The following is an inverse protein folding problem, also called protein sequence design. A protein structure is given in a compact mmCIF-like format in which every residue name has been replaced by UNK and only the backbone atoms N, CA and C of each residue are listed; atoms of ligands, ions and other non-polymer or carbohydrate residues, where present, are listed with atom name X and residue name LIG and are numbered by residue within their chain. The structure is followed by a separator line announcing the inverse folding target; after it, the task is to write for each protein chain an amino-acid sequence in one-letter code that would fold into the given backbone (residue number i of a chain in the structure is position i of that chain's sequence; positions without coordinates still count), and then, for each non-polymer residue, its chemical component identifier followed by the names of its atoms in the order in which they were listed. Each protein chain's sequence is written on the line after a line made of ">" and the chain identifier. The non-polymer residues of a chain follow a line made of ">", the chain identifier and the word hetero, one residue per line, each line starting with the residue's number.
data_IF_292820040940
#
_entry.id   IF_292820040940
#
_cell.length_a   1.000
_cell.length_b   1.000
_cell.length_c   1.000
_cell.angle_alpha   90.00
_cell.angle_beta   90.00
_cell.angle_gamma   90.00
#
_symmetry.space_group_name_H-M   'P 1'
#
loop_
_entity.id
_entity.type
_entity.pdbx_description
1 polymer ?
#
# COMPACT_ATOMS: atom_id res chain seq x y z
N UNK A 1 16.57 0.58 13.27
CA UNK A 1 16.64 -1.02 14.28
C UNK A 1 16.15 -2.23 13.91
N UNK A 2 15.23 -2.21 12.93
CA UNK A 2 14.32 -3.10 11.82
C UNK A 2 15.24 -3.75 11.05
N UNK A 3 16.45 -2.55 10.71
CA UNK A 3 16.86 -3.00 9.06
C UNK A 3 18.35 -3.50 9.89
N UNK A 4 19.00 -3.64 10.39
CA UNK A 4 20.23 -3.89 11.36
C UNK A 4 21.03 -5.00 10.66
N UNK A 5 22.38 -4.64 10.30
CA UNK A 5 23.23 -5.36 9.47
C UNK A 5 23.05 -4.52 8.00
N UNK A 6 22.27 -4.14 7.22
CA UNK A 6 22.14 -3.54 5.95
C UNK A 6 23.52 -2.58 5.91
N UNK A 7 23.90 -2.64 4.79
CA UNK A 7 25.43 -1.70 4.52
C UNK A 7 24.31 -0.75 3.19
N UNK A 8 23.85 -1.01 2.51
CA UNK A 8 23.82 -0.57 1.32
C UNK A 8 22.21 0.26 1.63
N UNK A 9 21.39 0.99 1.28
CA UNK A 9 19.99 1.23 1.14
C UNK A 9 20.10 2.02 -0.45
N UNK A 10 18.58 1.99 -0.46
CA UNK A 10 18.26 2.53 -2.17
C UNK A 10 17.83 3.85 -2.10
N UNK A 11 18.22 4.93 -2.32
CA UNK A 11 17.82 6.37 -2.66
C UNK A 11 17.04 6.51 -3.67
N UNK A 12 15.42 6.28 -3.45
CA UNK A 12 14.34 6.53 -4.45
C UNK A 12 14.34 8.14 -4.84
N UNK A 13 13.45 7.89 -6.10
CA UNK A 13 12.94 9.28 -6.95
C UNK A 13 12.74 10.02 -5.55
N UNK A 14 11.52 9.55 -5.28
CA UNK A 14 10.43 10.52 -4.37
C UNK A 14 11.03 11.44 -3.14
N UNK A 15 11.99 10.17 -2.51
CA UNK A 15 13.13 11.00 -1.83
C UNK A 15 13.80 12.21 -2.29
N UNK A 16 14.35 12.21 -3.29
CA UNK A 16 15.30 13.03 -3.99
C UNK A 16 14.47 14.05 -4.44
N UNK A 17 13.15 14.29 -4.90
CA UNK A 17 12.64 15.25 -5.56
C UNK A 17 11.31 15.60 -5.22
N UNK A 18 10.46 14.84 -3.96
CA UNK A 18 9.27 15.09 -3.38
C UNK A 18 9.54 15.93 -1.99
N UNK A 19 10.44 15.85 -1.50
CA UNK A 19 10.96 15.89 -0.12
C UNK A 19 12.45 17.32 -0.09
N UNK A 20 11.72 18.09 0.75
CA UNK A 20 12.71 18.91 1.13
C UNK A 20 14.07 19.25 0.82
N UNK A 21 14.91 19.49 0.24
CA UNK A 21 16.92 19.12 -0.35
C UNK A 21 17.72 19.58 1.16
N UNK A 22 17.24 20.02 2.36
CA UNK A 22 17.64 19.90 3.46
C UNK A 22 17.82 18.62 4.32
N UNK A 23 16.52 18.81 3.98
CA UNK A 23 16.18 16.80 4.94
C UNK A 23 16.82 15.85 4.37
N UNK A 24 16.76 15.69 2.62
CA UNK A 24 17.09 14.77 2.31
C UNK A 24 19.01 14.93 2.52
N UNK A 25 19.68 15.37 2.54
CA UNK A 25 21.01 15.71 2.49
C UNK A 25 21.39 15.71 4.17
N UNK A 26 20.61 15.94 5.42
CA UNK A 26 20.50 15.79 6.68
C UNK A 26 20.62 14.18 6.56
N UNK A 27 19.61 13.47 6.17
CA UNK A 27 19.21 11.93 6.42
C UNK A 27 20.20 11.50 5.54
N UNK A 28 21.13 11.59 4.44
CA UNK A 28 22.06 11.17 3.96
C UNK A 28 23.09 11.08 4.89
N UNK A 29 23.40 12.46 5.03
CA UNK A 29 24.93 12.49 6.21
C UNK A 29 24.51 11.60 7.45
N UNK A 30 23.10 11.11 7.76
CA UNK A 30 23.04 10.44 8.97
C UNK A 30 22.86 9.17 8.32
N UNK A 31 22.28 8.46 7.10
CA UNK A 31 23.01 7.02 6.82
C UNK A 31 24.06 6.98 6.41
N UNK A 32 24.93 7.99 5.79
CA UNK A 32 26.20 7.33 5.55
C UNK A 32 27.58 7.73 7.28
N UNK A 33 26.66 8.63 8.45
CA UNK A 33 27.52 8.31 9.63
C UNK A 33 27.24 7.11 9.95
N UNK A 34 25.83 6.50 9.95
CA UNK A 34 25.65 5.03 10.69
C UNK A 34 25.42 3.27 10.02
N UNK A 35 25.56 3.34 8.84
CA UNK A 35 25.70 2.52 7.95
C UNK A 35 27.50 1.68 8.02
N UNK A 36 26.98 0.58 7.98
CA UNK A 36 26.28 -0.19 8.92
C UNK A 36 26.34 -0.28 10.37
N UNK A 37 24.59 -0.07 10.31
CA UNK A 37 24.36 -0.24 12.06
C UNK A 37 24.47 -1.66 12.63
N UNK A 38 25.27 -2.02 13.03
CA UNK A 38 25.31 -2.96 14.10
C UNK A 38 25.36 -4.98 13.17
N UNK A 39 24.99 -5.80 13.92
CA UNK A 39 25.14 -7.04 13.66
C UNK A 39 23.14 -7.32 13.15
N UNK A 40 22.90 -8.07 11.91
CA UNK A 40 21.49 -8.64 11.99
C UNK A 40 21.01 -9.52 12.91
N UNK A 41 19.87 -9.51 13.75
CA UNK A 41 19.45 -10.41 14.28
C UNK A 41 19.77 -11.83 13.85
N UNK A 42 20.18 -12.91 14.64
CA UNK A 42 20.47 -14.09 14.36
C UNK A 42 19.06 -14.80 14.53
N UNK A 43 18.29 -15.55 13.79
CA UNK A 43 16.63 -15.88 14.35
C UNK A 43 17.16 -17.45 14.32
N UNK A 44 16.54 -18.16 15.76
CA UNK A 44 16.99 -19.49 16.25
C UNK A 44 16.11 -20.54 15.10
N UNK A 45 16.08 -21.29 14.97
CA UNK A 45 15.58 -22.56 13.98
C UNK A 45 14.05 -22.74 14.12
N UNK A 46 13.23 -22.45 15.62
CA UNK A 46 12.01 -22.68 15.71
C UNK A 46 11.31 -20.63 15.38
N UNK A 47 12.33 -19.86 15.74
CA UNK A 47 11.67 -18.29 14.94
C UNK A 47 11.34 -18.76 13.81
N UNK A 48 12.84 -18.94 13.00
CA UNK A 48 12.74 -19.31 11.15
C UNK A 48 11.42 -20.53 10.92
N UNK A 49 10.94 -21.56 11.41
CA UNK A 49 9.64 -21.91 11.98
C UNK A 49 8.26 -21.53 11.61
N UNK A 50 8.69 -21.09 12.70
CA UNK A 50 7.28 -19.81 13.19
C UNK A 50 6.98 -19.08 12.12
N UNK A 51 7.97 -17.85 11.75
CA UNK A 51 7.98 -16.90 10.51
C UNK A 51 7.87 -17.12 9.67
N UNK A 52 8.13 -18.43 8.89
CA UNK A 52 7.85 -19.12 7.82
C UNK A 52 6.14 -19.43 7.69
N UNK A 53 5.70 -20.00 8.54
CA UNK A 53 4.07 -20.17 8.55
C UNK A 53 3.04 -18.85 8.50
N UNK A 54 3.86 -17.90 9.11
CA UNK A 54 3.08 -16.34 9.37
C UNK A 54 3.46 -15.91 7.79
N UNK A 55 4.58 -16.03 7.23
CA UNK A 55 4.76 -15.79 5.97
C UNK A 55 3.72 -16.11 5.22
N UNK A 56 3.34 -17.54 5.06
CA UNK A 56 2.63 -18.20 4.15
C UNK A 56 1.33 -17.77 4.81
N UNK A 57 0.64 -17.72 6.13
CA UNK A 57 -0.51 -17.67 6.16
C UNK A 57 -1.10 -16.32 5.97
N UNK A 58 -0.07 -14.96 5.90
CA UNK A 58 -0.23 -13.69 5.56
C UNK A 58 -0.16 -13.70 3.66
N UNK A 59 0.52 -14.37 2.96
CA UNK A 59 0.86 -14.30 2.20
C UNK A 59 -0.16 -14.72 1.36
N UNK A 60 -0.95 -15.77 1.55
CA UNK A 60 -1.98 -16.73 1.23
C UNK A 60 -3.17 -15.82 1.18
N UNK A 61 -3.15 -15.20 2.54
CA UNK A 61 -4.11 -14.26 2.26
C UNK A 61 -4.43 -12.91 1.44
N UNK A 62 -3.53 -12.05 1.62
CA UNK A 62 -2.56 -11.34 0.48
C UNK A 62 -3.86 -11.82 -0.79
N UNK A 63 -2.65 -12.69 -1.33
CA UNK A 63 -2.90 -13.46 -2.92
C UNK A 63 -4.32 -13.32 -3.20
N UNK A 64 -5.34 -14.21 -2.18
CA UNK A 64 -6.34 -14.22 -2.36
C UNK A 64 -7.47 -12.72 -2.92
N UNK A 65 -6.85 -11.62 -2.01
CA UNK A 65 -7.05 -10.38 -1.76
C UNK A 65 -7.40 -9.78 -3.11
N UNK A 66 -5.27 -9.89 -3.38
CA UNK A 66 -4.83 -9.27 -4.79
C UNK A 66 -5.82 -9.35 -5.91
N UNK A 67 -6.36 -10.59 -6.03
CA UNK A 67 -7.06 -11.59 -7.26
C UNK A 67 -8.79 -10.58 -7.63
N UNK A 68 -8.93 -10.34 -6.04
CA UNK A 68 -10.11 -9.60 -6.29
C UNK A 68 -10.38 -8.30 -6.90
N UNK A 69 -9.05 -7.28 -6.63
CA UNK A 69 -9.06 -6.13 -7.02
C UNK A 69 -7.51 -6.00 -8.13
N UNK A 70 -7.39 -6.44 -8.76
CA UNK A 70 -6.73 -6.98 -9.48
C UNK A 70 -7.04 -6.31 -11.19
N UNK A 71 -8.47 -6.41 -11.34
CA UNK A 71 -8.97 -5.16 -12.54
C UNK A 71 -9.29 -4.10 -12.12
N UNK A 72 -9.69 -3.68 -10.88
CA UNK A 72 -9.87 -2.31 -10.79
C UNK A 72 -8.31 -1.63 -10.44
N UNK A 73 -7.47 -2.29 -10.07
CA UNK A 73 -5.85 -1.37 -9.89
C UNK A 73 -5.64 -1.27 -11.29
N UNK A 74 -6.03 -2.68 -12.35
CA UNK A 74 -5.12 -2.60 -13.43
C UNK A 74 -6.00 -1.09 -14.54
N UNK A 75 -7.23 -1.03 -14.12
CA UNK A 75 -8.10 0.64 -14.56
C UNK A 75 -7.66 1.80 -14.02
N UNK A 76 -7.18 1.92 -12.64
CA UNK A 76 -6.82 2.83 -12.41
C UNK A 76 -5.24 3.56 -12.32
N UNK A 77 -4.69 2.18 -12.86
CA UNK A 77 -3.39 2.20 -13.52
C UNK A 77 -3.26 3.24 -15.18
N UNK A 78 -3.97 2.77 -15.88
CA UNK A 78 -4.23 3.49 -16.69
C UNK A 78 -4.38 5.05 -16.63
N UNK A 79 -4.50 5.46 -15.64
CA UNK A 79 -4.67 7.14 -14.81
C UNK A 79 -3.71 7.75 -14.36
N UNK A 80 -2.21 6.49 -13.96
CA UNK A 80 -1.16 6.81 -13.71
C UNK A 80 0.06 7.58 -14.16
N UNK A 81 0.66 8.58 -13.87
CA UNK A 81 1.56 9.02 -14.83
C UNK A 81 2.81 8.65 -14.99
N UNK A 82 3.33 8.77 -16.48
CA UNK A 82 4.63 7.97 -16.22
C UNK A 82 5.74 8.80 -16.15
N UNK A 83 5.73 9.10 -15.10
CA UNK A 83 7.22 9.93 -14.92
C UNK A 83 8.82 9.71 -15.69
N UNK A 84 8.72 8.31 -16.56
CA UNK A 84 10.18 7.73 -16.85
C UNK A 84 9.61 6.92 -17.72
N UNK A 85 10.35 6.98 -19.29
CA UNK A 85 10.16 6.00 -20.28
C UNK A 85 10.82 4.87 -19.58
N UNK A 86 9.84 3.69 -19.97
CA UNK A 86 10.31 2.77 -19.30
C UNK A 86 10.42 1.36 -20.04
N UNK A 87 11.13 0.71 -20.46
CA UNK A 87 11.23 -0.72 -21.57
C UNK A 87 10.03 -1.35 -20.83
N UNK A 88 8.87 -1.67 -21.48
CA UNK A 88 7.94 -2.39 -21.17
C UNK A 88 8.86 -4.06 -21.37
N UNK A 89 8.33 -4.95 -19.94
CA UNK A 89 9.62 -5.87 -19.94
C UNK A 89 8.24 -7.44 -20.76
N UNK A 90 8.52 -6.69 -22.11
CA UNK A 90 7.72 -7.56 -23.12
C UNK A 90 8.62 -8.28 -23.65
N UNK A 91 9.17 -9.66 -23.77
CA UNK A 91 10.03 -10.33 -24.35
C UNK A 91 10.39 -12.13 -23.25
N UNK A 92 11.46 -12.55 -23.47
CA UNK A 92 12.07 -13.69 -22.80
C UNK A 92 12.65 -13.35 -21.28
N UNK A 93 12.71 -12.38 -20.86
CA UNK A 93 12.84 -11.86 -20.14
C UNK A 93 12.64 -10.64 -19.04
N UNK A 94 10.96 -10.71 -19.21
CA UNK A 94 9.55 -10.37 -18.83
C UNK A 94 9.67 -11.25 -17.31
N UNK A 95 9.78 -10.89 -16.27
CA UNK A 95 8.72 -11.48 -14.98
C UNK A 95 7.31 -11.17 -15.17
N UNK A 96 7.06 -12.33 -15.69
CA UNK A 96 5.26 -11.72 -16.03
C UNK A 96 4.69 -12.74 -14.41
N UNK A 97 4.41 -11.09 -14.74
CA UNK A 97 3.19 -11.02 -13.13
C UNK A 97 1.65 -11.20 -13.63
N UNK A 98 1.75 -12.44 -13.17
CA UNK A 98 0.49 -12.91 -13.54
C UNK A 98 -0.28 -13.22 -11.88
N UNK A 99 -1.58 -12.98 -12.13
CA UNK A 99 -2.32 -12.87 -10.42
C UNK A 99 -3.31 -13.34 -11.37
N UNK A 100 -4.04 -14.77 -11.07
CA UNK A 100 -4.95 -15.09 -11.34
C UNK A 100 -5.30 -14.90 -12.99
N UNK A 101 -4.27 -15.31 -13.49
CA UNK A 101 -4.41 -15.17 -15.28
C UNK A 101 -4.53 -13.90 -15.80
N UNK A 102 -4.68 -12.62 -15.09
CA UNK A 102 -4.45 -11.80 -15.61
C UNK A 102 -2.69 -10.62 -15.30
N UNK A 103 -2.09 -9.73 -15.53
CA UNK A 103 -1.40 -9.11 -16.00
C UNK A 103 -1.10 -8.12 -14.54
N UNK A 104 -0.18 -8.19 -13.77
CA UNK A 104 -0.39 -6.93 -12.32
C UNK A 104 0.75 -6.29 -12.96
N UNK A 105 0.31 -5.23 -12.23
CA UNK A 105 0.92 -3.83 -12.45
C UNK A 105 2.83 -3.86 -11.73
N UNK A 106 3.64 -3.35 -11.91
CA UNK A 106 4.49 -2.72 -10.86
C UNK A 106 4.27 -2.21 -9.47
N UNK A 107 5.18 -2.57 -8.62
CA UNK A 107 4.77 -2.38 -7.23
C UNK A 107 4.28 -0.85 -7.31
N UNK A 108 4.62 0.38 -7.55
CA UNK A 108 4.53 1.66 -7.89
C UNK A 108 2.87 1.89 -8.35
N UNK A 109 2.61 1.22 -9.51
CA UNK A 109 1.63 1.55 -10.14
C UNK A 109 0.72 0.98 -8.90
N UNK A 110 0.86 -0.23 -8.69
CA UNK A 110 -0.41 -0.76 -7.53
C UNK A 110 -0.43 -0.43 -6.65
N UNK A 111 0.74 0.27 -6.01
CA UNK A 111 0.54 1.03 -4.85
C UNK A 111 -0.41 2.47 -5.25
N UNK A 112 0.28 3.02 -6.31
CA UNK A 112 -0.64 4.61 -6.32
C UNK A 112 -1.87 4.19 -6.60
N UNK A 113 -2.61 3.15 -7.54
CA UNK A 113 -3.92 2.92 -7.79
C UNK A 113 -4.70 2.36 -6.30
N UNK A 114 -4.20 2.22 -5.53
CA UNK A 114 -5.27 1.66 -4.11
C UNK A 114 -4.77 2.87 -3.42
N UNK A 115 -3.96 3.51 -3.41
CA UNK A 115 -3.97 5.20 -2.16
C UNK A 115 -4.57 6.00 -3.01
N UNK A 116 -4.84 5.64 -4.32
CA UNK A 116 -6.03 6.74 -5.40
C UNK A 116 -7.43 6.33 -4.89
N UNK A 117 -7.68 5.37 -4.27
CA UNK A 117 -9.22 4.38 -4.00
C UNK A 117 -9.27 5.21 -2.57
N UNK A 118 -8.32 5.42 -1.95
CA UNK A 118 -8.32 5.60 -0.63
C UNK A 118 -8.21 4.45 0.37
N UNK A 119 -7.32 3.47 -0.09
CA UNK A 119 -7.39 1.75 0.21
C UNK A 119 -6.01 1.28 0.30
N UNK A 120 -4.72 1.96 0.92
CA UNK A 120 -3.55 1.82 1.28
C UNK A 120 -3.42 0.37 0.83
N UNK A 121 -2.27 -0.77 0.47
CA UNK A 121 -2.41 -1.61 0.14
C UNK A 121 -1.72 -2.39 1.56
N UNK A 122 -1.06 -1.73 2.20
CA UNK A 122 -0.54 -2.20 3.54
C UNK A 122 -1.43 -2.92 4.81
N UNK A 123 -2.34 -2.96 4.81
CA UNK A 123 -3.77 -3.19 5.14
C UNK A 123 -4.27 -4.82 4.63
N UNK A 124 -3.72 -5.12 3.41
CA UNK A 124 -4.41 -6.04 2.58
C UNK A 124 -4.01 -7.33 3.53
N UNK A 125 -4.91 -7.92 3.48
CA UNK A 125 -4.75 -9.47 4.20
C UNK A 125 -4.28 -9.33 5.85
N UNK A 126 -4.26 -8.14 6.45
CA UNK A 126 -3.66 -8.17 7.59
C UNK A 126 -5.00 -8.79 8.83
N UNK A 127 -6.57 -9.27 8.26
CA UNK A 127 -7.45 -10.09 8.45
C UNK A 127 -6.48 -11.65 9.25
N UNK A 128 -5.69 -11.90 8.35
CA UNK A 128 -5.34 -13.40 8.61
C UNK A 128 -4.73 -13.58 10.36
N UNK A 129 -4.13 -12.16 10.99
CA UNK A 129 -3.73 -11.86 11.68
C UNK A 129 -4.60 -12.62 13.18
N UNK A 130 -6.06 -12.26 13.00
CA UNK A 130 -7.16 -12.80 13.58
C UNK A 130 -6.72 -14.52 14.19
N UNK A 131 -6.90 -15.02 13.04
CA UNK A 131 -6.41 -16.42 13.02
C UNK A 131 -4.82 -16.91 13.54
N UNK A 132 -4.29 -15.89 13.81
CA UNK A 132 -2.77 -16.42 14.65
C UNK A 132 -3.04 -16.88 16.01
N UNK A 133 -1.94 -17.65 16.57
CA UNK A 133 -1.78 -17.78 18.10
C UNK A 133 -1.17 -16.58 18.41
N UNK A 134 -1.03 -16.22 19.90
CA UNK A 134 -0.69 -15.44 20.64
C UNK A 134 1.21 -15.55 20.97
N UNK A 135 1.67 -16.55 20.37
CA UNK A 135 2.85 -16.76 20.48
C UNK A 135 3.60 -16.30 18.54
N UNK A 136 3.10 -16.44 18.01
CA UNK A 136 3.16 -16.38 16.58
C UNK A 136 2.76 -14.96 16.65
N UNK A 137 1.96 -14.26 17.06
CA UNK A 137 1.60 -12.57 17.26
C UNK A 137 2.66 -11.96 18.05
N UNK A 138 3.41 -12.61 19.17
CA UNK A 138 4.06 -12.14 19.94
C UNK A 138 5.33 -12.28 18.64
N UNK A 139 5.83 -13.21 17.82
CA UNK A 139 7.01 -13.05 17.47
C UNK A 139 7.50 -12.08 16.28
N UNK A 140 5.51 -11.97 15.70
CA UNK A 140 5.69 -10.83 14.25
C UNK A 140 5.96 -9.48 14.93
N UNK A 141 5.62 -9.37 16.30
CA UNK A 141 5.99 -7.84 16.84
C UNK A 141 7.26 -7.62 17.14
N UNK A 142 7.73 -8.81 17.70
CA UNK A 142 9.52 -8.58 17.81
C UNK A 142 10.72 -8.50 16.73
N UNK A 143 9.74 -9.33 16.03
CA UNK A 143 10.55 -9.33 14.45
C UNK A 143 10.25 -8.27 13.65
N UNK A 144 9.10 -7.86 13.40
CA UNK A 144 8.62 -6.70 12.48
C UNK A 144 8.34 -5.29 13.34
N UNK A 145 9.67 -5.13 14.68
CA UNK A 145 9.70 -3.74 14.99
C UNK A 145 8.73 -2.64 14.69
N UNK A 146 9.08 -2.24 13.43
CA UNK A 146 8.11 -1.49 13.46
C UNK A 146 6.84 -1.02 12.13
N UNK A 147 6.19 -2.56 12.21
CA UNK A 147 4.68 -2.63 12.22
C UNK A 147 3.57 -1.71 12.17
N UNK A 148 3.56 -1.59 13.59
CA UNK A 148 2.63 -0.73 14.19
C UNK A 148 2.63 0.75 13.90
N UNK A 149 3.93 1.44 13.80
CA UNK A 149 4.18 2.51 13.19
C UNK A 149 4.20 2.67 11.62
N UNK A 150 4.81 1.76 10.72
CA UNK A 150 3.97 1.69 9.07
C UNK A 150 2.70 1.61 8.70
N UNK A 151 1.71 0.60 9.42
CA UNK A 151 0.47 0.92 9.99
C UNK A 151 -0.27 2.09 10.12
N UNK A 152 0.41 2.93 10.87
CA UNK A 152 -0.11 3.94 11.33
C UNK A 152 0.13 5.39 10.29
N UNK A 153 0.95 4.99 9.71
CA UNK A 153 1.39 6.24 8.61
C UNK A 153 0.73 5.28 7.51
N UNK A 154 0.18 4.78 6.89
CA UNK A 154 -0.46 3.95 6.08
C UNK A 154 -2.03 4.49 6.22
N UNK A 155 -2.64 4.22 7.67
CA UNK A 155 -3.37 4.35 8.33
C UNK A 155 -4.17 5.86 8.03
N UNK A 156 -3.49 6.76 7.91
CA UNK A 156 -3.78 8.20 7.72
C UNK A 156 -4.43 8.59 6.63
N UNK A 157 -4.00 7.82 5.19
CA UNK A 157 -4.22 8.20 4.16
C UNK A 157 -5.40 7.23 3.80
N UNK A 158 -6.10 6.12 4.82
CA UNK A 158 -7.65 5.50 4.27
C UNK A 158 -8.51 6.82 4.14
N UNK A 159 -9.09 6.48 3.50
CA UNK A 159 -10.06 7.67 2.95
C UNK A 159 -11.79 6.95 3.25
N UNK A 160 -11.97 6.86 4.47
CA UNK A 160 -13.50 6.75 4.83
C UNK A 160 -14.30 7.39 3.79
N UNK A 161 -14.49 8.12 3.56
CA UNK A 161 -15.44 9.12 2.40
C UNK A 161 -15.42 8.52 0.95
N UNK A 162 -14.04 7.79 0.85
CA UNK A 162 -14.04 6.96 -0.73
C UNK A 162 -14.68 5.96 -0.61
N UNK A 163 -14.51 5.24 0.71
CA UNK A 163 -15.64 3.80 1.01
C UNK A 163 -17.03 4.10 1.07
N UNK A 164 -17.18 5.52 1.58
CA UNK A 164 -18.86 5.55 1.27
C UNK A 164 -19.18 6.08 0.03
N UNK A 165 -18.49 6.65 -0.84
CA UNK A 165 -18.56 6.91 -2.44
C UNK A 165 -18.40 5.59 -2.86
N UNK A 166 -18.18 4.66 -2.97
CA UNK A 166 -17.69 3.29 -3.58
C UNK A 166 -18.65 2.62 -3.08
N UNK A 167 -19.52 2.80 -1.82
CA UNK A 167 -20.49 2.17 -1.87
C UNK A 167 -21.76 2.62 -2.04
N UNK A 168 -22.05 3.88 -1.88
CA UNK A 168 -23.50 4.62 -2.44
C UNK A 168 -23.12 4.88 -3.86
N UNK A 169 -22.51 4.69 -4.63
CA UNK A 169 -22.05 4.63 -6.15
C UNK A 169 -22.03 3.35 -6.83
N UNK A 170 -22.23 1.74 -5.83
CA UNK A 170 -21.60 0.73 -6.39
C UNK A 170 -21.98 0.15 -7.38
N UNK A 171 -22.78 0.84 -8.15
CA UNK A 171 -23.27 -0.01 -9.73
C UNK A 171 -22.61 0.00 -10.60
N UNK A 172 -22.51 1.90 -10.43
CA UNK A 172 -21.73 2.44 -11.55
C UNK A 172 -20.43 2.49 -11.35
N UNK A 173 -19.17 1.92 -10.02
CA UNK A 173 -17.52 1.73 -9.72
C UNK A 173 -17.78 -0.09 -10.28
N UNK A 174 -19.12 -0.34 -9.96
CA UNK A 174 -18.78 -1.90 -10.38
C UNK A 174 -18.85 -2.11 -12.11
N UNK A 175 -18.90 -1.50 -12.54
CA UNK A 175 -19.01 -1.36 -14.38
C UNK A 175 -17.60 -0.86 -14.71
N UNK A 176 -16.94 -0.57 -13.60
CA UNK A 176 -15.48 0.73 -13.65
C UNK A 176 -14.57 -0.30 -13.39
N UNK A 177 -14.75 -0.57 -12.22
CA UNK A 177 -13.54 -1.52 -11.41
C UNK A 177 -13.73 -2.90 -11.15
N UNK A 178 -14.88 -3.33 -11.70
CA UNK A 178 -15.54 -4.99 -11.63
C UNK A 178 -15.98 -4.99 -10.34
N UNK A 179 -17.35 -6.37 -10.51
CA UNK A 179 -18.06 -6.55 -9.54
C UNK A 179 -17.24 -7.15 -8.10
N UNK A 180 -16.34 -8.21 -8.65
CA UNK A 180 -15.34 -8.51 -7.55
C UNK A 180 -14.87 -7.45 -6.80
N UNK A 181 -14.45 -5.98 -6.81
CA UNK A 181 -13.51 -5.82 -6.57
C UNK A 181 -14.13 -4.53 -5.04
N UNK A 182 -15.85 -4.35 -5.28
CA UNK A 182 -16.61 -4.07 -4.48
C UNK A 182 -17.77 -4.92 -3.69
N UNK A 183 -18.17 -6.62 -4.54
CA UNK A 183 -18.79 -7.69 -3.68
C UNK A 183 -17.58 -8.31 -3.05
N UNK A 184 -16.53 -7.93 -2.85
CA UNK A 184 -15.90 -9.28 -2.53
C UNK A 184 -14.05 -8.61 -1.75
N UNK A 185 -13.71 -7.73 -2.45
CA UNK A 185 -12.51 -7.26 -1.81
C UNK A 185 -13.04 -5.60 -0.98
N UNK A 186 -14.07 -5.35 -0.96
CA UNK A 186 -13.95 -4.03 0.05
C UNK A 186 -14.69 -4.25 0.68
N UNK A 187 -15.31 -5.73 1.05
CA UNK A 187 -15.83 -5.78 2.54
C UNK A 187 -14.90 -6.50 3.34
N UNK A 188 -13.85 -7.06 2.65
CA UNK A 188 -12.71 -8.20 2.96
C UNK A 188 -11.71 -7.16 3.15
N UNK A 189 -11.23 -6.29 2.68
CA UNK A 189 -10.36 -5.07 3.12
C UNK A 189 -10.66 -4.30 4.47
N UNK A 190 -12.21 -3.93 4.48
CA UNK A 190 -12.91 -3.28 5.64
C UNK A 190 -12.90 -4.52 6.94
N UNK A 191 -12.88 -5.72 6.90
CA UNK A 191 -12.52 -6.48 8.02
C UNK A 191 -11.17 -6.39 8.24
N UNK A 192 -10.10 -5.85 7.19
CA UNK A 192 -8.42 -5.91 7.22
C UNK A 192 -7.95 -4.49 8.37
N UNK A 193 -9.03 -3.82 8.18
CA UNK A 193 -8.77 -2.67 8.91
C UNK A 193 -9.46 -2.49 9.91
N UNK A 194 -11.03 -3.15 10.78
CA UNK A 194 -11.20 -3.71 11.88
C UNK A 194 -10.09 -4.67 12.57
N UNK A 195 -8.87 -5.81 12.06
CA UNK A 195 -8.50 -6.27 12.45
C UNK A 195 -7.24 -5.57 13.08
N UNK A 196 -6.73 -4.25 11.99
CA UNK A 196 -5.90 -3.51 12.50
C UNK A 196 -5.97 -2.54 13.84
N UNK A 197 -7.15 -2.43 13.74
CA UNK A 197 -7.87 -1.27 14.90
C UNK A 197 -7.83 -2.22 16.46
N UNK A 198 -8.12 -3.00 15.68
CA UNK A 198 -8.91 -4.33 17.71
C UNK A 198 -7.41 -5.03 17.74
N UNK A 199 -6.64 -5.28 16.68
CA UNK A 199 -5.40 -6.32 17.65
C UNK A 199 -4.10 -5.45 17.59
N UNK A 200 -4.13 -4.54 16.36
CA UNK A 200 -2.43 -4.27 16.65
C UNK A 200 -2.92 -2.90 17.55
N UNK A 201 -4.08 -2.21 17.42
CA UNK A 201 -3.66 -0.38 17.86
C UNK A 201 -3.55 0.35 16.94
N UNK A 202 -3.93 0.18 16.10
CA UNK A 202 -3.49 1.28 14.41
C UNK A 202 -4.76 1.79 14.60
N UNK A 203 -4.32 3.63 14.79
CA UNK A 203 -5.47 4.46 14.86
C UNK A 203 -5.37 4.39 12.65
N UNK A 204 -7.11 4.07 12.31
CA UNK A 204 -7.16 5.03 10.77
C UNK A 204 -7.59 5.55 10.28
N UNK A 205 -7.48 6.55 9.46
CA UNK A 205 -8.16 7.66 8.91
C UNK A 205 -7.53 9.03 10.02
N UNK A 206 -7.38 10.34 9.66
CA UNK A 206 -7.16 11.24 9.58
C UNK A 206 -8.01 12.33 9.79
N UNK A 207 -8.22 13.30 10.40
CA UNK A 207 -8.94 14.23 10.69
C UNK A 207 -8.66 15.86 10.21
N UNK A 208 -7.25 15.68 10.22
CA UNK A 208 -6.64 17.27 9.93
C UNK A 208 -6.49 18.29 9.03
N UNK A 209 -6.64 19.20 9.14
CA UNK A 209 -7.34 20.38 7.76
C UNK A 209 -6.08 19.98 6.53
N UNK A 210 -4.91 19.34 6.52
CA UNK A 210 -4.02 18.49 5.86
C UNK A 210 -4.73 17.59 5.13
N UNK A 211 -4.69 16.59 5.63
CA UNK A 211 -5.42 15.53 5.19
C UNK A 211 -7.03 15.43 5.13
N UNK A 212 -8.21 16.47 5.43
CA UNK A 212 -9.05 17.12 4.71
C UNK A 212 -8.89 17.30 2.99
N UNK A 213 -7.62 17.58 3.10
CA UNK A 213 -7.60 18.21 1.54
C UNK A 213 -7.10 16.65 0.58
N UNK A 214 -6.37 15.70 1.24
CA UNK A 214 -5.94 14.85 0.82
C UNK A 214 -7.46 13.75 0.36
N UNK A 215 -8.17 13.88 1.54
CA UNK A 215 -9.46 13.44 1.45
C UNK A 215 -10.38 13.54 0.14
N UNK A 216 -10.41 14.95 -0.01
CA UNK A 216 -10.87 16.02 -1.10
C UNK A 216 -10.56 15.56 -2.06
N UNK A 217 -9.38 15.23 -2.43
CA UNK A 217 -9.10 15.13 -3.37
C UNK A 217 -8.98 13.62 -4.26
N UNK A 218 -9.17 12.42 -3.51
CA UNK A 218 -9.74 11.19 -3.09
C UNK A 218 -10.86 11.26 -4.02
N UNK A 219 -12.07 12.03 -3.39
CA UNK A 219 -12.97 12.29 -3.35
C UNK A 219 -13.71 12.67 -4.85
N UNK A 220 -12.49 13.54 -5.60
CA UNK A 220 -12.61 14.21 -6.58
C UNK A 220 -12.54 13.43 -7.51
N UNK A 221 -10.72 12.33 -6.99
CA UNK A 221 -10.37 11.14 -8.36
C UNK A 221 -12.16 10.50 -8.60
N UNK A 222 -12.68 9.77 -7.82
CA UNK A 222 -13.35 8.89 -7.48
C UNK A 222 -15.15 9.68 -8.30
N UNK A 223 -14.85 10.68 -7.78
CA UNK A 223 -16.28 11.34 -8.98
C UNK A 223 -16.19 11.72 -10.36
N UNK A 224 -14.87 11.93 -10.80
CA UNK A 224 -14.18 12.62 -11.79
C UNK A 224 -14.38 10.65 -12.75
N UNK A 225 -13.66 9.96 -11.73
CA UNK A 225 -14.16 8.10 -12.32
C UNK A 225 -15.22 8.13 -13.10
N UNK A 226 -16.65 8.12 -12.36
CA UNK A 226 -17.70 8.35 -12.50
C UNK A 226 -18.18 9.08 -14.09
N UNK A 227 -18.14 10.26 -13.84
CA UNK A 227 -17.93 11.30 -15.04
C UNK A 227 -17.34 10.63 -16.19
N UNK A 228 -16.69 9.73 -16.46
CA UNK A 228 -15.46 9.66 -17.20
C UNK A 228 -14.67 10.81 -17.67
N UNK A 229 -13.87 11.96 -16.65
CA UNK A 229 -12.95 12.29 -17.05
C UNK A 229 -11.78 12.39 -16.52
N UNK A 230 -11.37 11.48 -17.41
CA UNK A 230 -9.43 11.25 -17.19
C UNK A 230 -8.80 11.83 -16.74
N UNK A 231 -9.12 13.41 -17.86
CA UNK A 231 -7.68 14.17 -17.19
C UNK A 231 -8.06 15.29 -15.86
N UNK A 232 -9.15 15.21 -15.17
CA UNK A 232 -9.36 15.73 -14.22
C UNK A 232 -9.24 14.70 -13.09
N UNK A 233 -8.96 13.61 -13.32
CA UNK A 233 -9.06 12.07 -12.74
C UNK A 233 -7.57 12.16 -12.31
N UNK A 234 -6.93 12.18 -13.23
CA UNK A 234 -5.45 12.03 -13.63
C UNK A 234 -4.74 12.96 -12.89
N UNK A 235 -5.81 14.55 -12.64
CA UNK A 235 -5.00 15.45 -11.93
C UNK A 235 -5.11 15.83 -10.84
N UNK A 236 -6.32 15.10 -10.16
CA UNK A 236 -6.44 14.80 -8.69
C UNK A 236 -5.18 13.63 -7.69
N UNK A 237 -5.32 12.25 -8.77
CA UNK A 237 -5.01 11.57 -8.38
C UNK A 237 -2.78 12.10 -8.11
N UNK A 238 -2.32 12.95 -9.33
CA UNK A 238 -1.40 13.48 -9.07
C UNK A 238 -1.30 14.88 -7.48
N UNK A 239 -2.30 15.17 -7.36
CA UNK A 239 -2.25 16.15 -6.52
C UNK A 239 -2.39 15.72 -5.49
N UNK A 240 -2.94 13.92 -5.13
CA UNK A 240 -2.88 13.24 -3.61
C UNK A 240 -1.48 12.86 -3.50
N UNK A 241 -0.78 12.43 -4.60
CA UNK A 241 0.73 11.81 -4.97
C UNK A 241 1.63 12.86 -4.01
N UNK A 242 0.90 14.29 -4.34
CA UNK A 242 1.99 15.12 -4.34
C UNK A 242 1.66 15.27 -2.56
N UNK A 243 0.68 15.00 -2.18
CA UNK A 243 0.45 15.51 -0.50
C UNK A 243 0.69 13.91 0.44
N UNK A 244 1.25 13.16 -0.38
CA UNK A 244 1.68 11.67 0.44
C UNK A 244 3.47 11.45 0.14
N UNK A 245 3.60 12.61 -0.53
CA UNK A 245 4.98 12.76 -1.48
C UNK A 245 5.51 11.73 -2.07
N UNK A 246 4.47 11.00 -2.44
CA UNK A 246 4.96 9.70 -2.83
C UNK A 246 3.57 9.41 -4.23
N UNK A 247 4.37 9.04 -5.51
CA UNK A 247 3.00 8.25 -5.95
C UNK A 247 2.51 6.88 -5.50
N UNK A 248 3.67 6.07 -5.42
CA UNK A 248 3.10 4.95 -4.93
C UNK A 248 5.19 4.41 -4.49
#
# INVERSE_FOLDING_TARGET
>A
EEYRGIWTVTIQSAFRYDYPIDEVRQAIARLNAMLPRGRARILEDWEKTQIRQIIMKLSSTYQKMVEKCIDAVNCVVELVPTRRSRKLHIGLFGYSRIVSGRAAPRAIPFVAALYSLGLPPEFIGLKAIREMDGESLNLLNETFVRLKEDLREAGRHVVWDAVSILSEYKEEFSKILGRGFLSEFLPSYLEDLSVAQEILGVKVGENSLYYRRYTNAIENFLIYMIENDAVNARSELVRAAAMRRSLG
#
